data_IF_645261841487
#
_entry.id   IF_645261841487
#
_cell.length_a   1.000
_cell.length_b   1.000
_cell.length_c   1.000
_cell.angle_alpha   90.00
_cell.angle_beta   90.00
_cell.angle_gamma   90.00
#
_symmetry.space_group_name_H-M   'P 1'
#
loop_
_entity.id
_entity.type
_entity.pdbx_description
1 polymer ?
#
# COMPACT_ATOMS: atom_id res chain seq x y z
N UNK A 1 -59.07 9.24 -48.70
CA UNK A 1 -58.25 10.23 -47.89
C UNK A 1 -57.49 10.26 -47.01
N UNK A 2 -57.35 8.96 -46.13
CA UNK A 2 -56.65 8.11 -44.98
C UNK A 2 -55.40 7.05 -45.41
N UNK A 3 -54.49 8.10 -46.23
CA UNK A 3 -52.89 7.09 -46.43
C UNK A 3 -52.45 8.21 -45.67
N UNK A 4 -52.16 9.49 -44.92
CA UNK A 4 -51.49 9.94 -44.80
C UNK A 4 -51.08 10.11 -43.50
N UNK A 5 -52.10 9.59 -42.44
CA UNK A 5 -51.73 9.43 -41.25
C UNK A 5 -50.91 8.39 -40.47
N UNK A 6 -50.32 7.44 -41.04
CA UNK A 6 -49.74 6.07 -40.68
C UNK A 6 -48.38 6.66 -40.97
N UNK A 7 -47.86 7.75 -41.90
CA UNK A 7 -46.20 7.51 -41.55
C UNK A 7 -46.19 8.58 -40.71
N UNK A 8 -46.84 9.40 -40.50
CA UNK A 8 -46.23 10.66 -39.09
C UNK A 8 -45.98 9.52 -37.64
N UNK A 9 -46.38 8.39 -37.47
CA UNK A 9 -46.50 7.59 -35.87
C UNK A 9 -45.64 6.85 -36.36
N UNK A 10 -44.69 5.89 -37.48
CA UNK A 10 -43.69 5.39 -37.05
C UNK A 10 -42.14 6.02 -36.71
N UNK A 11 -42.32 7.64 -36.85
CA UNK A 11 -41.28 8.51 -36.54
C UNK A 11 -41.62 9.19 -35.60
N UNK A 12 -42.67 8.58 -34.35
CA UNK A 12 -42.88 9.28 -33.14
C UNK A 12 -41.44 8.53 -32.49
N UNK A 13 -40.87 9.22 -31.40
CA UNK A 13 -39.36 8.54 -30.79
C UNK A 13 -39.84 8.11 -29.87
N UNK A 14 -40.02 6.27 -29.94
CA UNK A 14 -40.46 5.56 -28.22
C UNK A 14 -40.31 6.30 -27.55
N UNK A 15 -41.67 6.43 -26.07
CA UNK A 15 -41.16 6.99 -25.13
C UNK A 15 -39.96 6.42 -24.22
N UNK A 16 -39.39 6.94 -24.21
CA UNK A 16 -37.67 6.75 -23.46
C UNK A 16 -38.22 6.11 -22.20
N UNK A 17 -37.49 4.84 -21.99
CA UNK A 17 -37.64 4.03 -20.63
C UNK A 17 -36.41 5.03 -19.89
N UNK A 18 -37.04 5.42 -18.30
CA UNK A 18 -36.27 5.93 -17.76
C UNK A 18 -35.12 5.06 -17.27
N UNK A 19 -34.24 5.40 -17.17
CA UNK A 19 -32.62 4.40 -16.69
C UNK A 19 -32.84 4.77 -14.89
N UNK A 20 -33.35 4.25 -14.11
CA UNK A 20 -32.87 4.52 -12.97
C UNK A 20 -31.71 4.53 -12.21
N UNK A 21 -30.90 5.34 -12.16
CA UNK A 21 -29.82 5.88 -11.10
C UNK A 21 -29.68 5.64 -9.88
N UNK A 22 -29.05 5.00 -8.94
CA UNK A 22 -29.19 4.60 -7.74
C UNK A 22 -28.69 5.64 -6.97
N UNK A 23 -29.22 5.99 -5.71
CA UNK A 23 -28.94 7.04 -5.05
C UNK A 23 -27.15 7.21 -4.41
N UNK A 24 -26.57 8.12 -4.19
CA UNK A 24 -25.53 8.15 -4.24
C UNK A 24 -24.22 7.52 -5.24
N UNK A 25 -24.98 7.26 -6.24
CA UNK A 25 -23.82 7.33 -7.62
C UNK A 25 -23.20 8.45 -7.88
N UNK A 26 -22.06 8.35 -8.25
CA UNK A 26 -21.27 9.48 -8.47
C UNK A 26 -20.36 9.51 -9.88
N UNK A 27 -20.13 10.61 -10.67
CA UNK A 27 -20.11 10.93 -11.96
C UNK A 27 -18.52 9.93 -11.88
N UNK A 28 -18.28 9.63 -13.46
CA UNK A 28 -17.32 8.53 -13.22
C UNK A 28 -16.52 9.52 -14.04
N UNK A 29 -15.31 9.30 -13.76
CA UNK A 29 -13.81 10.13 -13.72
C UNK A 29 -13.60 10.89 -13.16
N UNK A 30 -14.38 11.62 -12.13
CA UNK A 30 -14.17 12.87 -11.26
C UNK A 30 -13.75 12.44 -9.78
N UNK A 31 -14.37 11.28 -9.28
CA UNK A 31 -14.25 10.68 -7.62
C UNK A 31 -13.43 9.87 -7.56
N UNK A 32 -13.09 8.81 -8.47
CA UNK A 32 -12.70 7.54 -8.50
C UNK A 32 -10.69 8.05 -8.30
N UNK A 33 -10.68 9.01 -8.43
CA UNK A 33 -8.95 9.14 -7.88
C UNK A 33 -8.85 9.20 -6.58
N UNK A 34 -9.50 9.51 -5.82
CA UNK A 34 -10.01 9.95 -4.37
C UNK A 34 -10.09 8.22 -3.77
N UNK A 35 -10.78 7.97 -4.60
CA UNK A 35 -11.15 6.35 -3.98
C UNK A 35 -9.95 4.91 -3.77
N UNK A 36 -10.02 4.94 -5.01
CA UNK A 36 -8.36 4.06 -5.44
C UNK A 36 -7.61 4.35 -5.25
N UNK A 37 -6.71 3.50 -4.08
CA UNK A 37 -5.42 3.07 -3.91
C UNK A 37 -4.31 2.71 -4.23
N UNK A 38 -3.03 3.14 -3.86
CA UNK A 38 -2.48 2.59 -4.66
C UNK A 38 -1.89 1.09 -4.15
N UNK A 39 -1.90 0.11 -4.45
CA UNK A 39 -1.86 -1.68 -3.45
C UNK A 39 -0.70 -2.11 -3.99
N UNK A 40 0.29 -3.08 -3.51
CA UNK A 40 1.19 -3.85 -3.80
C UNK A 40 0.58 -5.63 -3.94
N UNK A 41 1.37 -6.28 -4.99
CA UNK A 41 0.99 -7.62 -4.81
C UNK A 41 1.01 -8.16 -3.78
N UNK A 42 1.65 -8.01 -2.78
CA UNK A 42 1.97 -8.58 -1.10
C UNK A 42 0.75 -8.59 -0.22
N UNK A 43 0.45 -6.77 -0.72
CA UNK A 43 -1.00 -6.71 0.02
C UNK A 43 -2.03 -7.15 -0.67
N UNK A 44 -2.51 -7.25 -1.23
CA UNK A 44 -3.51 -8.14 -1.91
C UNK A 44 -2.97 -9.99 -1.75
N UNK A 45 -2.14 -10.10 -1.74
CA UNK A 45 -2.21 -11.37 -1.08
C UNK A 45 -2.29 -11.86 0.31
N UNK A 46 -1.90 -10.82 0.82
CA UNK A 46 -2.24 -10.95 2.47
C UNK A 46 -3.46 -10.71 2.68
N UNK A 47 -4.39 -10.13 1.98
CA UNK A 47 -5.77 -9.94 2.20
C UNK A 47 -6.38 -10.93 1.89
N UNK A 48 -6.01 -11.80 0.68
CA UNK A 48 -6.64 -12.57 0.04
C UNK A 48 -6.43 -14.06 1.49
N UNK A 49 -5.25 -14.06 1.67
CA UNK A 49 -5.06 -15.11 2.99
C UNK A 49 -5.99 -14.45 4.38
N UNK A 50 -5.82 -13.22 4.54
CA UNK A 50 -6.75 -13.29 5.57
C UNK A 50 -8.42 -13.67 5.85
N UNK A 51 -9.00 -13.49 4.64
CA UNK A 51 -10.14 -13.52 4.15
C UNK A 51 -10.51 -15.39 4.32
N UNK A 52 -9.20 -15.80 3.89
CA UNK A 52 -9.63 -17.27 4.10
C UNK A 52 -9.48 -17.91 5.07
N UNK A 53 -8.41 -17.14 5.70
CA UNK A 53 -8.53 -17.36 7.30
C UNK A 53 -9.90 -17.11 8.23
N UNK A 54 -9.94 -15.98 8.16
CA UNK A 54 -11.32 -15.35 8.56
C UNK A 54 -12.41 -16.08 8.13
N UNK A 55 -12.36 -16.43 7.11
CA UNK A 55 -13.72 -17.67 6.78
C UNK A 55 -13.90 -18.62 7.38
N UNK A 56 -12.30 -19.42 7.84
CA UNK A 56 -12.09 -20.72 8.58
C UNK A 56 -12.25 -20.63 9.84
N UNK A 57 -11.89 -19.32 10.43
CA UNK A 57 -12.28 -19.22 11.79
C UNK A 57 -13.68 -19.08 12.26
N UNK A 58 -14.29 -18.19 11.47
CA UNK A 58 -15.69 -17.95 12.02
C UNK A 58 -16.72 -19.21 11.16
N UNK A 59 -16.46 -20.28 10.63
CA UNK A 59 -16.91 -21.36 10.32
C UNK A 59 -17.88 -21.89 11.57
N UNK A 60 -18.96 -21.59 11.98
CA UNK A 60 -19.76 -22.72 13.25
C UNK A 60 -19.58 -24.32 12.54
N UNK A 61 -19.64 -25.07 13.81
CA UNK A 61 -20.03 -26.64 13.61
C UNK A 61 -21.20 -26.57 12.70
N UNK A 62 -21.07 -27.48 12.01
CA UNK A 62 -22.31 -27.79 10.97
C UNK A 62 -22.96 -27.02 9.64
N UNK A 63 -21.81 -25.78 9.95
CA UNK A 63 -22.22 -24.84 8.60
C UNK A 63 -21.45 -25.14 7.50
N UNK A 64 -21.87 -25.39 6.45
CA UNK A 64 -21.08 -25.33 4.91
C UNK A 64 -19.80 -24.24 4.83
N UNK A 65 -20.55 -22.94 5.41
CA UNK A 65 -19.97 -21.57 4.61
C UNK A 65 -19.84 -20.92 6.43
N UNK A 66 -18.37 -19.90 5.86
CA UNK A 66 -18.27 -19.25 7.58
C UNK A 66 -18.73 -18.20 6.85
N UNK A 67 -18.78 -16.73 7.86
CA UNK A 67 -19.14 -15.89 7.32
C UNK A 67 -19.13 -14.94 6.12
N UNK A 68 -17.79 -14.96 4.91
CA UNK A 68 -18.17 -14.71 3.71
C UNK A 68 -18.39 -15.70 3.08
N UNK A 69 -18.53 -16.67 2.75
CA UNK A 69 -18.65 -18.02 2.07
C UNK A 69 -17.92 -18.19 1.04
N UNK A 70 -17.51 -19.02 0.24
CA UNK A 70 -16.91 -19.71 -0.63
C UNK A 70 -17.19 -18.67 -2.11
N UNK A 71 -17.90 -17.98 -2.38
CA UNK A 71 -18.38 -17.17 -3.89
C UNK A 71 -17.26 -15.89 -3.50
N UNK A 72 -17.10 -15.25 -2.23
CA UNK A 72 -17.00 -14.17 -1.46
C UNK A 72 -15.45 -14.34 -1.52
N UNK A 73 -14.58 -15.46 -1.40
CA UNK A 73 -13.52 -15.58 -1.65
C UNK A 73 -13.02 -15.55 -3.07
N UNK A 74 -13.88 -16.44 -3.67
CA UNK A 74 -13.37 -16.63 -5.58
C UNK A 74 -13.58 -15.35 -5.79
N UNK A 75 -14.53 -14.68 -5.19
CA UNK A 75 -14.57 -12.93 -5.66
C UNK A 75 -13.34 -11.82 -5.26
N UNK A 76 -12.61 -12.41 -4.32
CA UNK A 76 -11.76 -12.03 -3.71
C UNK A 76 -10.16 -12.11 -4.51
N UNK A 77 -10.18 -13.42 -4.92
CA UNK A 77 -8.89 -13.85 -5.85
C UNK A 77 -9.42 -13.43 -7.44
N UNK A 78 -10.06 -13.11 -7.75
CA UNK A 78 -10.46 -12.57 -8.80
C UNK A 78 -9.83 -11.30 -8.96
N UNK A 79 -10.26 -10.02 -7.79
CA UNK A 79 -10.15 -8.97 -7.82
C UNK A 79 -8.36 -8.91 -7.72
N UNK A 80 -8.14 -10.01 -6.97
CA UNK A 80 -6.27 -9.90 -6.51
C UNK A 80 -6.00 -9.95 -8.04
N UNK A 81 -6.41 -10.78 -9.30
CA UNK A 81 -5.89 -11.00 -10.33
C UNK A 81 -6.02 -9.74 -11.49
N UNK A 82 -7.56 -8.89 -11.43
CA UNK A 82 -7.78 -8.02 -12.26
C UNK A 82 -7.04 -6.22 -11.64
N UNK A 83 -6.77 -6.22 -9.95
CA UNK A 83 -6.51 -4.93 -9.92
C UNK A 83 -5.19 -4.37 -10.73
N UNK A 84 -5.43 -3.39 -11.43
CA UNK A 84 -3.80 -2.09 -11.64
C UNK A 84 -3.14 -1.71 -10.10
N UNK A 85 -2.38 -2.73 -9.88
CA UNK A 85 -1.17 -1.98 -8.55
C UNK A 85 -0.85 -0.44 -8.55
N UNK A 86 -0.22 -0.09 -10.07
CA UNK A 86 0.36 1.47 -9.54
C UNK A 86 -1.58 2.29 -9.62
N UNK A 87 -2.48 2.05 -9.77
CA UNK A 87 -3.44 2.81 -9.42
C UNK A 87 -4.52 2.61 -8.61
N UNK A 88 -4.58 0.90 -8.40
CA UNK A 88 -5.70 0.71 -7.72
C UNK A 88 -6.66 0.56 -8.36
N UNK A 89 -6.82 0.81 -9.77
CA UNK A 89 -7.73 0.64 -10.28
C UNK A 89 -8.27 -0.54 -10.42
N UNK A 90 -9.77 -0.67 -9.80
CA UNK A 90 -11.17 -2.11 -10.22
C UNK A 90 -11.96 -1.45 -10.30
N UNK A 91 -12.69 -1.88 -11.37
CA UNK A 91 -13.93 -1.85 -12.10
C UNK A 91 -14.58 -2.82 -13.05
N UNK A 92 -14.77 -3.97 -12.66
CA UNK A 92 -15.46 -5.04 -13.82
C UNK A 92 -16.43 -4.87 -13.27
N UNK A 93 -17.60 -5.43 -14.41
CA UNK A 93 -19.09 -5.24 -14.34
C UNK A 93 -19.70 -6.40 -13.72
N UNK A 94 -20.74 -6.45 -13.02
CA UNK A 94 -20.96 -7.74 -12.33
C UNK A 94 -21.45 -9.04 -13.67
N UNK A 95 -21.84 -8.83 -15.29
CA UNK A 95 -22.10 -9.67 -16.19
C UNK A 95 -20.11 -9.89 -16.16
N UNK A 96 -19.30 -9.16 -16.15
CA UNK A 96 -17.96 -10.06 -15.96
C UNK A 96 -18.02 -10.70 -15.05
N UNK A 97 -18.04 -10.36 -14.03
CA UNK A 97 -17.80 -11.53 -12.80
C UNK A 97 -18.65 -12.68 -12.97
N UNK A 98 -19.92 -12.64 -13.38
CA UNK A 98 -20.66 -13.93 -13.42
C UNK A 98 -20.00 -14.54 -14.85
N UNK A 99 -19.56 -13.95 -15.99
CA UNK A 99 -18.62 -14.65 -17.26
C UNK A 99 -17.56 -15.21 -16.29
N UNK A 100 -16.90 -14.73 -15.50
CA UNK A 100 -15.20 -15.16 -14.93
C UNK A 100 -15.53 -16.04 -14.00
N UNK A 101 -16.50 -15.88 -13.15
CA UNK A 101 -16.44 -17.43 -11.94
C UNK A 101 -17.46 -18.35 -11.93
N UNK A 102 -17.99 -18.20 -13.45
CA UNK A 102 -19.64 -18.91 -13.89
C UNK A 102 -20.56 -19.15 -12.78
N UNK A 103 -20.51 -18.07 -12.25
CA UNK A 103 -21.99 -17.73 -10.92
C UNK A 103 -22.67 -16.99 -11.29
N UNK A 104 -24.19 -16.89 -10.51
CA UNK A 104 -25.52 -16.19 -11.11
C UNK A 104 -25.40 -14.97 -10.25
N UNK A 105 -26.16 -14.52 -10.80
CA UNK A 105 -25.94 -12.46 -10.61
C UNK A 105 -26.13 -12.34 -9.10
N UNK A 106 -26.99 -13.59 -8.17
CA UNK A 106 -27.66 -13.06 -6.92
C UNK A 106 -26.46 -13.99 -6.35
N UNK A 107 -25.65 -14.84 -6.67
CA UNK A 107 -24.78 -15.54 -5.26
C UNK A 107 -23.60 -14.18 -5.67
N UNK A 108 -22.91 -13.44 -6.78
CA UNK A 108 -22.44 -12.58 -6.94
C UNK A 108 -22.42 -11.24 -5.80
N UNK A 109 -23.66 -10.63 -6.17
CA UNK A 109 -24.36 -10.04 -5.27
C UNK A 109 -24.42 -9.91 -3.71
N UNK A 110 -24.71 -11.44 -3.23
CA UNK A 110 -24.63 -11.44 -1.99
C UNK A 110 -23.34 -11.74 -1.35
N UNK A 111 -22.46 -11.95 -2.26
CA UNK A 111 -21.16 -12.41 -2.20
C UNK A 111 -20.39 -11.23 -1.44
N UNK A 112 -20.43 -10.43 -2.77
CA UNK A 112 -20.15 -8.11 -2.88
C UNK A 112 -20.71 -8.06 -1.13
N UNK A 113 -22.03 -8.33 -0.86
CA UNK A 113 -22.45 -7.68 0.30
C UNK A 113 -21.88 -7.95 1.18
N UNK A 114 -21.23 -9.79 1.37
CA UNK A 114 -20.95 -10.18 2.89
C UNK A 114 -19.48 -9.59 2.84
N UNK A 115 -18.82 -9.35 1.75
CA UNK A 115 -17.14 -8.66 2.03
C UNK A 115 -17.06 -7.25 2.09
N UNK A 116 -18.77 -6.38 1.59
CA UNK A 116 -18.45 -5.24 2.57
C UNK A 116 -18.86 -5.39 3.94
N UNK A 117 -19.67 -6.09 4.35
CA UNK A 117 -20.24 -6.33 5.51
C UNK A 117 -19.14 -6.63 6.26
N UNK A 118 -17.94 -7.49 6.45
CA UNK A 118 -17.18 -7.55 7.05
C UNK A 118 -15.77 -6.71 6.65
N UNK A 119 -15.94 -5.93 5.80
CA UNK A 119 -14.96 -4.85 5.74
C UNK A 119 -13.92 -5.27 4.63
N UNK A 120 -13.93 -6.36 3.77
CA UNK A 120 -12.76 -6.67 3.04
C UNK A 120 -12.53 -5.98 1.95
N UNK A 121 -13.92 -5.37 1.70
CA UNK A 121 -13.84 -4.77 0.08
C UNK A 121 -14.87 -3.78 0.45
N UNK A 122 -14.72 -2.45 -0.11
CA UNK A 122 -15.84 -0.95 -0.85
C UNK A 122 -16.09 -1.13 -2.05
N UNK A 123 -17.04 -0.26 -2.37
CA UNK A 123 -17.66 0.51 -3.46
C UNK A 123 -17.95 1.76 -3.80
N UNK A 124 -17.62 2.10 -4.61
CA UNK A 124 -18.39 3.08 -4.92
C UNK A 124 -19.32 3.48 -6.48
N UNK A 125 -20.36 3.87 -6.50
CA UNK A 125 -21.11 3.57 -7.37
C UNK A 125 -20.91 4.78 -8.33
N UNK A 126 -21.23 4.25 -9.30
CA UNK A 126 -20.99 5.72 -10.44
C UNK A 126 -22.32 5.55 -11.52
N UNK A 127 -22.40 6.24 -12.52
CA UNK A 127 -22.84 6.62 -13.38
C UNK A 127 -22.27 7.79 -14.41
N UNK A 128 -22.58 7.36 -15.60
CA UNK A 128 -21.81 7.99 -16.68
C UNK A 128 -22.84 9.07 -17.71
N UNK A 129 -22.64 9.66 -18.22
CA UNK A 129 -23.90 11.05 -19.03
C UNK A 129 -23.81 10.01 -20.55
N UNK A 130 -24.93 9.64 -21.16
CA UNK A 130 -25.42 9.28 -22.32
C UNK A 130 -24.79 9.88 -23.41
N UNK A 131 -24.85 11.13 -23.67
CA UNK A 131 -24.19 11.91 -24.27
C UNK A 131 -25.26 12.29 -25.65
N UNK A 132 -26.32 11.62 -25.31
CA UNK A 132 -27.74 12.13 -26.27
C UNK A 132 -28.60 13.72 -25.83
N UNK A 133 -28.51 13.92 -27.08
CA UNK A 133 -29.35 15.29 -27.13
C UNK A 133 -30.65 15.25 -27.06
N UNK A 134 -31.05 16.10 -25.85
CA UNK A 134 -32.43 16.42 -25.46
C UNK A 134 -32.70 17.45 -24.38
N UNK A 135 -34.23 17.41 -23.11
CA UNK A 135 -34.34 17.69 -22.73
C UNK A 135 -33.31 17.11 -21.38
N UNK A 136 -32.81 17.53 -21.02
CA UNK A 136 -32.41 17.48 -19.64
C UNK A 136 -31.22 16.61 -19.42
N UNK A 137 -30.51 16.59 -18.49
CA UNK A 137 -28.97 15.31 -18.73
C UNK A 137 -29.50 13.74 -18.44
N UNK A 138 -28.67 13.26 -19.76
CA UNK A 138 -29.29 11.51 -19.54
C UNK A 138 -27.94 10.90 -19.18
N UNK A 139 -28.18 10.40 -18.29
CA UNK A 139 -26.98 9.57 -17.29
C UNK A 139 -27.97 8.01 -17.42
N UNK A 140 -26.42 6.74 -17.49
CA UNK A 140 -26.59 5.69 -17.68
C UNK A 140 -25.78 5.37 -16.49
N UNK A 141 -25.80 4.28 -15.52
CA UNK A 141 -25.71 3.35 -14.50
C UNK A 141 -24.34 2.91 -15.15
N UNK A 142 -23.02 2.83 -14.70
CA UNK A 142 -21.66 2.40 -14.98
C UNK A 142 -21.37 1.54 -13.99
N UNK A 143 -20.45 0.99 -14.48
CA UNK A 143 -19.70 -0.08 -13.77
C UNK A 143 -19.24 0.33 -12.24
N UNK A 144 -19.20 -0.38 -11.18
CA UNK A 144 -18.79 0.33 -10.00
C UNK A 144 -17.49 0.19 -9.96
N UNK A 145 -17.04 1.13 -9.28
CA UNK A 145 -15.25 1.32 -8.51
C UNK A 145 -15.37 0.21 -7.16
N UNK A 146 -14.40 -0.92 -7.22
CA UNK A 146 -14.28 -1.74 -6.07
C UNK A 146 -12.65 -1.34 -5.43
N UNK A 147 -12.59 -1.50 -4.38
CA UNK A 147 -11.33 -1.29 -3.81
C UNK A 147 -11.57 -2.43 -2.51
N UNK A 148 -10.58 -3.51 -2.38
CA UNK A 148 -10.24 -3.86 -1.11
C UNK A 148 -9.30 -3.46 -0.32
N UNK A 149 -9.69 -4.10 0.99
CA UNK A 149 -9.22 -3.60 2.53
C UNK A 149 -8.97 -4.91 2.93
N UNK A 150 -8.02 -4.72 3.92
CA UNK A 150 -7.83 -5.40 4.83
C UNK A 150 -7.97 -5.04 6.24
N UNK A 151 -9.29 -5.70 6.88
CA UNK A 151 -9.47 -5.06 7.99
C UNK A 151 -9.19 -5.74 9.18
N UNK A 152 -9.32 -4.45 10.60
CA UNK A 152 -8.32 -4.82 11.35
C UNK A 152 -8.82 -6.00 12.25
N UNK A 153 -9.77 -6.64 12.65
CA UNK A 153 -10.46 -8.08 12.55
C UNK A 153 -9.47 -9.03 11.65
N UNK A 154 -9.13 -9.37 10.91
CA UNK A 154 -8.47 -10.07 9.71
C UNK A 154 -7.51 -9.85 10.00
N UNK A 155 -6.72 -8.44 10.32
CA UNK A 155 -5.63 -8.62 10.58
C UNK A 155 -4.50 -8.85 11.65
N UNK A 156 -5.65 -9.48 12.72
CA UNK A 156 -5.49 -9.87 14.05
C UNK A 156 -5.43 -11.55 13.82
N UNK A 157 -6.53 -12.01 12.90
CA UNK A 157 -6.23 -13.66 12.66
C UNK A 157 -5.08 -13.80 11.90
N UNK A 158 -4.38 -13.15 11.10
CA UNK A 158 -2.82 -13.08 10.48
C UNK A 158 -2.01 -13.67 11.27
N UNK A 159 -2.08 -12.80 12.54
CA UNK A 159 -0.69 -13.29 13.24
C UNK A 159 0.78 -13.50 12.43
N UNK A 160 1.41 -14.20 12.57
CA UNK A 160 2.52 -14.35 12.23
C UNK A 160 2.62 -14.26 10.41
N UNK A 161 1.68 -14.89 10.01
CA UNK A 161 0.74 -14.86 8.43
C UNK A 161 0.78 -13.89 8.10
N UNK A 162 2.17 -13.42 7.07
CA UNK A 162 1.45 -11.79 7.02
C UNK A 162 2.59 -10.42 7.11
N UNK A 163 3.37 -10.67 8.52
CA UNK A 163 4.39 -10.09 8.49
C UNK A 163 5.26 -10.97 7.69
N UNK A 164 6.89 -9.36 7.33
CA UNK A 164 7.60 -9.85 6.74
C UNK A 164 8.69 -10.76 8.03
N UNK A 165 9.18 -12.24 7.43
CA UNK A 165 9.94 -12.62 8.38
C UNK A 165 10.89 -11.96 9.03
N UNK A 166 10.88 -12.22 10.59
CA UNK A 166 12.04 -11.64 11.30
C UNK A 166 13.19 -11.73 10.59
N UNK A 167 14.55 -11.23 10.26
CA UNK A 167 15.82 -11.18 10.01
C UNK A 167 16.75 -12.47 10.42
N UNK A 168 17.18 -13.54 10.00
CA UNK A 168 18.18 -14.14 10.77
C UNK A 168 18.78 -14.32 11.33
N UNK A 169 19.07 -14.78 12.44
CA UNK A 169 20.15 -14.36 13.83
C UNK A 169 21.44 -13.97 13.33
N UNK A 170 21.81 -15.28 12.30
CA UNK A 170 22.87 -14.90 12.12
C UNK A 170 23.28 -13.56 10.89
N UNK A 171 22.51 -13.28 10.49
CA UNK A 171 22.30 -11.92 9.79
C UNK A 171 22.49 -10.85 10.67
N UNK A 172 21.67 -10.88 11.30
CA UNK A 172 21.85 -9.74 12.70
C UNK A 172 23.35 -9.53 13.50
N UNK A 173 23.84 -11.21 13.77
CA UNK A 173 25.16 -11.26 14.43
C UNK A 173 26.24 -10.42 13.24
N UNK A 174 25.67 -10.95 12.09
CA UNK A 174 27.09 -10.62 11.10
C UNK A 174 26.81 -9.36 10.37
N UNK A 175 25.95 -8.50 10.57
CA UNK A 175 25.77 -6.66 10.46
C UNK A 175 26.09 -6.46 11.94
N UNK A 176 26.06 -7.03 13.11
CA UNK A 176 26.75 -6.32 14.56
C UNK A 176 28.12 -6.91 14.23
N UNK A 177 28.86 -7.82 13.90
CA UNK A 177 30.11 -7.83 13.84
C UNK A 177 30.88 -6.83 12.91
N UNK A 178 30.18 -6.85 11.25
CA UNK A 178 30.65 -5.69 10.51
C UNK A 178 30.83 -4.40 11.11
N UNK A 179 29.62 -3.71 11.71
CA UNK A 179 29.50 -2.89 13.07
C UNK A 179 30.79 -2.30 14.46
N UNK A 180 30.87 -3.45 14.50
CA UNK A 180 31.87 -4.02 15.53
C UNK A 180 33.57 -4.02 15.34
N UNK A 181 33.44 -4.61 13.70
CA UNK A 181 34.92 -4.42 12.67
C UNK A 181 35.45 -2.99 12.34
N UNK A 182 33.85 -2.01 11.59
CA UNK A 182 34.32 -0.88 10.80
C UNK A 182 34.62 0.11 12.08
N UNK A 183 33.87 -0.03 13.52
CA UNK A 183 34.18 0.46 14.93
C UNK A 183 35.82 0.23 15.27
N UNK A 184 36.08 -0.88 15.63
CA UNK A 184 37.56 -1.21 15.68
C UNK A 184 38.44 -0.86 15.09
N UNK A 185 38.12 -0.63 13.68
CA UNK A 185 39.01 0.20 12.49
C UNK A 185 39.10 1.55 12.58
N UNK A 186 37.88 2.09 12.41
CA UNK A 186 37.96 3.72 13.43
C UNK A 186 38.18 3.71 14.39
N UNK A 187 39.00 3.39 15.61
CA UNK A 187 39.35 3.70 17.03
C UNK A 187 40.85 3.46 16.84
N UNK A 188 41.17 2.16 16.07
CA UNK A 188 42.73 1.98 15.48
C UNK A 188 43.42 2.87 14.91
N UNK A 189 42.79 3.93 14.05
CA UNK A 189 43.13 5.23 12.84
C UNK A 189 43.81 6.63 13.68
N UNK A 190 44.23 7.19 13.44
CA UNK A 190 45.47 8.49 13.89
C UNK A 190 44.13 9.69 13.46
N UNK A 191 43.78 10.96 14.02
CA UNK A 191 43.01 11.63 14.06
C UNK A 191 42.92 12.32 12.51
N UNK A 192 43.75 12.27 11.50
CA UNK A 192 43.49 12.02 10.76
C UNK A 192 43.11 11.59 9.29
N UNK A 193 43.48 10.19 9.67
CA UNK A 193 43.01 9.21 9.01
C UNK A 193 41.55 9.02 9.37
N UNK A 194 41.31 8.83 10.41
CA UNK A 194 39.88 8.89 10.94
C UNK A 194 38.54 9.91 10.39
N UNK A 195 39.26 11.27 10.04
CA UNK A 195 38.30 12.28 9.85
C UNK A 195 38.34 11.74 8.24
N UNK A 196 39.36 11.82 7.39
CA UNK A 196 39.27 10.95 6.18
C UNK A 196 38.07 9.54 5.75
N UNK A 197 38.14 8.78 7.17
CA UNK A 197 36.83 7.51 6.98
C UNK A 197 36.07 8.01 7.19
N UNK A 198 35.46 8.51 7.64
CA UNK A 198 34.50 9.73 8.42
C UNK A 198 33.52 10.34 7.29
N UNK A 199 34.32 11.08 7.12
CA UNK A 199 34.08 12.31 5.73
C UNK A 199 34.23 12.15 4.23
N UNK A 200 34.89 11.34 3.72
CA UNK A 200 35.78 10.53 3.19
C UNK A 200 36.65 11.54 2.50
N UNK A 201 37.58 10.96 1.42
CA UNK A 201 38.75 11.71 0.87
C UNK A 201 38.24 12.50 -0.01
N UNK A 202 37.15 14.18 0.11
CA UNK A 202 36.56 15.16 -0.62
C UNK A 202 37.26 16.24 0.29
N UNK A 203 36.94 17.52 -0.68
CA UNK A 203 38.11 19.05 -0.19
C UNK A 203 37.76 19.18 1.11
N UNK A 204 36.72 18.85 1.81
CA UNK A 204 36.02 19.16 3.28
C UNK A 204 37.05 17.85 4.26
N UNK A 205 36.82 16.45 3.86
CA UNK A 205 37.51 15.57 4.95
C UNK A 205 38.78 16.05 4.80
N UNK A 206 39.66 16.86 3.35
CA UNK A 206 40.92 17.04 3.65
C UNK A 206 41.07 17.87 4.55
N UNK A 207 40.41 19.30 4.34
CA UNK A 207 40.49 19.77 5.25
C UNK A 207 40.19 20.33 6.61
N UNK A 208 39.15 19.29 7.38
CA UNK A 208 39.07 18.62 8.52
C UNK A 208 40.18 17.80 8.77
N UNK A 209 40.83 17.34 8.12
CA UNK A 209 41.99 16.40 8.46
C UNK A 209 43.34 17.27 9.26
N UNK A 210 43.41 18.04 8.07
CA UNK A 210 44.56 18.93 8.45
C UNK A 210 44.20 19.68 9.60
N UNK A 211 42.92 20.20 10.05
CA UNK A 211 42.79 21.00 11.40
C UNK A 211 42.88 20.13 12.44
N UNK A 212 42.05 18.90 11.99
CA UNK A 212 42.76 17.83 13.51
C UNK A 212 44.06 17.60 14.17
N UNK A 213 44.84 17.61 12.79
CA UNK A 213 46.43 17.46 12.78
C UNK A 213 46.70 18.59 13.91
N UNK A 214 46.59 19.66 13.26
CA UNK A 214 46.98 20.91 14.14
C UNK A 214 46.46 21.23 15.48
N UNK A 215 45.56 20.95 15.30
CA UNK A 215 45.01 21.44 17.22
C UNK A 215 45.44 19.60 17.78
N UNK A 216 45.72 18.42 17.02
CA UNK A 216 46.87 17.44 18.17
C UNK A 216 48.06 17.96 18.51
N UNK A 217 48.80 18.52 17.37
CA UNK A 217 49.89 18.66 17.28
C UNK A 217 50.27 20.29 18.52
N UNK A 218 49.28 20.66 18.56
CA UNK A 218 49.55 22.08 19.78
C UNK A 218 49.04 21.74 20.86
N UNK A 219 47.97 21.00 21.11
CA UNK A 219 47.67 19.97 22.84
C UNK A 219 49.03 19.71 23.51
N UNK A 220 49.59 18.49 21.91
CA UNK A 220 51.07 17.66 22.34
C UNK A 220 52.05 18.71 22.81
N UNK A 221 52.30 19.53 22.34
CA UNK A 221 53.31 20.61 22.59
C UNK A 221 52.88 21.99 24.04
N UNK A 222 52.13 21.34 24.37
CA UNK A 222 51.15 21.93 25.65
C UNK A 222 51.58 20.69 26.94
N UNK A 223 51.44 19.41 26.70
CA UNK A 223 51.59 18.94 27.83
C UNK A 223 53.12 18.18 27.96
N UNK A 224 54.21 19.54 27.33
CA UNK A 224 55.44 19.08 27.41
C UNK A 224 55.84 19.82 28.80
N UNK A 225 55.01 19.69 30.21
CA UNK A 225 55.49 20.59 31.38
C UNK A 225 57.32 20.31 31.08
N UNK A 226 57.62 21.32 31.92
CA UNK A 226 59.48 21.56 31.90
C UNK A 226 59.37 21.03 33.29
N UNK A 227 60.75 20.26 33.40
CA UNK A 227 61.04 19.59 34.70
C UNK A 227 61.21 20.76 35.79
N UNK A 228 60.23 20.73 36.96
CA UNK A 228 60.03 21.71 37.93
C UNK A 228 61.53 21.71 38.66
N UNK A 229 62.65 22.84 38.35
CA UNK A 229 64.09 22.43 38.75
C UNK A 229 64.04 23.09 39.91
N UNK A 230 63.82 22.22 40.99
CA UNK A 230 63.98 22.74 42.74
C UNK A 230 65.28 22.59 43.09
N UNK A 231 66.12 23.70 42.23
CA UNK A 231 67.27 23.40 42.99
C UNK A 231 67.27 24.61 44.26
N UNK A 232 68.28 23.36 45.38
CA UNK A 232 68.48 23.52 46.94
C UNK A 232 68.26 24.92 47.78
N UNK A 233 68.38 24.54 48.94
CA UNK A 233 69.39 25.11 50.00
C UNK A 233 68.97 24.37 51.36
N UNK A 234 70.36 23.14 51.98
CA UNK A 234 71.05 23.64 52.22
C UNK A 234 70.87 23.26 54.28
N UNK A 235 71.53 22.39 54.60
CA UNK A 235 72.28 22.15 55.93
C UNK A 235 71.32 23.00 56.96
N UNK A 236 70.85 22.16 58.24
CA UNK A 236 71.36 21.71 59.29
C UNK A 236 71.31 20.95 59.81
#
# INVERSE_FOLDING_TARGET
MFEQIGAVLERAPADRERTPVRRQSRARGRCEGVFWRRTNRQDVRTIVLAARRYELAGRQPGARNGPLGGVAIELLELFANLVDFRTGRLEPSIDTLMLKLRRSRDAIVRALKHLRAHGFLDWLRRYELTGNEGRGPQVKQASNAYRMSLPDCARQILGRWGMTPPVPDDRVQAEAERAASIEAHRTSLDIEARTLFDVGDNPLGQALARLGKAINLRESARQTESPSGSINNRKE
#
